data_IF_331627535047
#
_entry.id   IF_331627535047
#
_cell.length_a   1.000
_cell.length_b   1.000
_cell.length_c   1.000
_cell.angle_alpha   90.00
_cell.angle_beta   90.00
_cell.angle_gamma   90.00
#
_symmetry.space_group_name_H-M   'P 1'
#
loop_
_entity.id
_entity.type
_entity.pdbx_description
1 polymer ?
#
# COMPACT_ATOMS: atom_id res chain seq x y z
N UNK A 1 8.92 -5.94 -12.92
CA UNK A 1 8.34 -6.25 -14.47
C UNK A 1 7.46 -7.64 -13.51
N UNK A 2 6.10 -7.11 -13.10
CA UNK A 2 5.08 -8.05 -12.67
C UNK A 2 3.53 -8.12 -12.72
N UNK A 3 3.07 -6.86 -13.52
CA UNK A 3 1.81 -6.97 -13.83
C UNK A 3 1.71 -6.71 -15.34
N UNK A 4 0.88 -7.85 -15.98
CA UNK A 4 0.56 -8.71 -17.21
C UNK A 4 -0.50 -7.63 -17.89
N UNK A 5 -1.29 -6.76 -16.95
CA UNK A 5 -1.97 -5.53 -17.33
C UNK A 5 -1.73 -4.27 -16.72
N UNK A 6 -2.30 -3.49 -17.73
CA UNK A 6 -1.66 -1.79 -17.35
C UNK A 6 -2.41 -1.62 -16.13
N UNK A 7 -1.26 -1.17 -15.03
CA UNK A 7 -2.40 -0.55 -13.74
C UNK A 7 -2.91 0.83 -14.47
N UNK A 8 -4.58 0.48 -14.51
CA UNK A 8 -4.91 1.57 -14.54
C UNK A 8 -5.71 2.82 -13.37
N UNK A 9 -4.81 3.45 -12.99
CA UNK A 9 -5.29 4.86 -12.01
C UNK A 9 -7.05 5.06 -12.45
N UNK A 10 -7.73 4.89 -12.12
CA UNK A 10 -9.35 5.49 -11.99
C UNK A 10 -9.61 6.29 -10.71
N UNK A 11 -10.01 7.51 -10.85
CA UNK A 11 -10.92 7.95 -9.95
C UNK A 11 -12.01 7.88 -9.46
N UNK A 12 -11.98 7.43 -8.67
CA UNK A 12 -13.40 6.83 -8.07
C UNK A 12 -13.50 6.90 -6.09
N UNK A 13 -14.70 7.77 -5.97
CA UNK A 13 -15.01 8.35 -4.61
C UNK A 13 -14.24 9.46 -4.20
N UNK A 14 -13.89 10.17 -5.15
CA UNK A 14 -12.84 11.54 -5.08
C UNK A 14 -11.58 10.90 -4.55
N UNK A 15 -10.89 9.46 -4.46
CA UNK A 15 -9.66 8.54 -4.46
C UNK A 15 -8.99 8.22 -5.41
N UNK A 16 -7.32 8.57 -5.82
CA UNK A 16 -6.77 7.68 -6.57
C UNK A 16 -7.22 6.06 -6.49
N UNK A 17 -7.34 5.73 -7.18
CA UNK A 17 -7.63 4.27 -6.96
C UNK A 17 -6.98 3.07 -7.87
N UNK A 18 -5.51 2.62 -7.54
CA UNK A 18 -4.70 1.92 -8.39
C UNK A 18 -5.21 0.29 -8.18
N UNK A 19 -5.98 0.09 -9.12
CA UNK A 19 -6.29 -1.10 -9.11
C UNK A 19 -4.89 -2.10 -9.83
N UNK A 20 -4.55 -3.45 -9.95
CA UNK A 20 -3.61 -4.21 -10.37
C UNK A 20 -4.01 -5.52 -10.49
N UNK A 21 -4.00 -6.56 -11.15
CA UNK A 21 -4.82 -7.68 -11.23
C UNK A 21 -3.20 -8.60 -11.09
N UNK A 22 -2.79 -8.85 -10.19
CA UNK A 22 -1.93 -10.30 -9.99
C UNK A 22 -2.01 -11.50 -10.37
N UNK A 23 -1.29 -12.24 -11.37
CA UNK A 23 -2.07 -13.63 -11.55
C UNK A 23 -0.25 -14.27 -10.33
N UNK A 24 -0.32 -15.18 -10.16
CA UNK A 24 0.99 -15.78 -9.63
C UNK A 24 0.38 -17.20 -9.85
N UNK A 25 1.50 -17.63 -10.67
CA UNK A 25 1.63 -19.33 -10.89
C UNK A 25 2.12 -19.89 -9.47
N UNK A 26 1.76 -21.07 -9.41
CA UNK A 26 2.35 -22.20 -8.46
C UNK A 26 4.14 -22.09 -8.43
N UNK A 27 4.28 -22.15 -7.26
CA UNK A 27 6.14 -22.05 -7.27
C UNK A 27 6.71 -20.79 -8.38
N UNK A 28 6.61 -19.46 -8.27
CA UNK A 28 6.52 -18.20 -8.32
C UNK A 28 6.39 -17.43 -7.28
N UNK A 29 7.28 -16.34 -7.68
CA UNK A 29 7.16 -15.09 -6.68
C UNK A 29 6.92 -14.34 -7.88
N UNK A 30 5.79 -13.34 -7.10
CA UNK A 30 5.90 -11.57 -8.11
C UNK A 30 6.02 -10.49 -7.09
N UNK A 31 6.67 -9.39 -7.46
CA UNK A 31 6.90 -8.42 -6.76
C UNK A 31 6.14 -6.90 -7.48
N UNK A 32 5.42 -6.79 -7.19
CA UNK A 32 4.52 -5.45 -7.44
C UNK A 32 5.20 -4.24 -6.79
N UNK A 33 5.68 -3.47 -7.52
CA UNK A 33 6.29 -1.97 -7.05
C UNK A 33 5.24 -0.71 -7.13
N UNK A 34 5.00 -0.10 -6.35
CA UNK A 34 4.23 1.46 -6.90
C UNK A 34 4.55 2.14 -6.54
N UNK A 35 4.88 3.31 -7.46
CA UNK A 35 5.83 4.72 -6.99
C UNK A 35 4.39 5.49 -7.49
N UNK A 36 4.20 6.64 -6.10
CA UNK A 36 3.18 7.67 -6.46
C UNK A 36 3.22 9.13 -6.06
N UNK A 37 3.09 10.01 -6.63
CA UNK A 37 3.42 11.55 -6.01
C UNK A 37 1.96 11.96 -5.54
N UNK A 38 1.90 11.96 -3.86
CA UNK A 38 0.86 12.43 -3.20
C UNK A 38 1.06 14.13 -3.55
N UNK A 39 -0.05 15.18 -4.13
CA UNK A 39 0.03 16.07 -3.09
C UNK A 39 -0.31 16.77 -2.04
N UNK A 40 -0.78 15.79 -0.97
CA UNK A 40 -0.10 15.79 0.45
C UNK A 40 1.05 16.48 1.11
N UNK A 41 1.62 17.25 1.34
CA UNK A 41 2.22 17.97 1.94
C UNK A 41 2.12 18.07 3.45
N UNK A 42 3.09 16.77 4.39
CA UNK A 42 2.08 17.19 5.83
C UNK A 42 3.41 17.98 6.29
N UNK A 43 2.90 18.49 7.27
CA UNK A 43 4.10 19.32 7.75
C UNK A 43 4.70 19.17 8.95
N UNK A 44 4.31 18.26 9.40
CA UNK A 44 5.00 17.72 10.78
C UNK A 44 5.03 16.19 11.24
N UNK A 45 3.46 15.89 11.24
CA UNK A 45 2.86 14.43 11.47
C UNK A 45 2.54 14.16 9.92
N UNK A 46 3.05 12.78 9.77
CA UNK A 46 2.55 11.55 8.48
C UNK A 46 0.94 11.13 9.71
N UNK A 47 0.09 11.75 8.76
CA UNK A 47 -1.32 10.22 9.21
C UNK A 47 -1.59 9.41 7.70
N UNK A 48 -1.38 7.62 8.38
CA UNK A 48 -1.06 6.63 7.60
C UNK A 48 -2.83 6.14 8.16
N UNK A 49 -3.62 5.86 7.25
CA UNK A 49 -4.48 4.88 7.28
C UNK A 49 -4.36 3.51 6.31
N UNK A 50 -4.43 2.31 6.95
CA UNK A 50 -4.08 1.34 6.15
C UNK A 50 -5.11 0.45 6.06
N UNK A 51 -6.11 0.12 5.56
CA UNK A 51 -7.52 -0.58 5.34
C UNK A 51 -7.27 -1.96 5.38
N UNK A 52 -8.03 -2.60 6.12
CA UNK A 52 -7.69 -4.50 5.69
C UNK A 52 -9.28 -4.79 4.85
N UNK A 53 -8.82 -5.48 3.63
CA UNK A 53 -10.02 -5.77 3.20
C UNK A 53 -10.56 -6.93 3.25
N UNK A 54 -12.04 -7.04 3.61
CA UNK A 54 -12.72 -8.24 4.18
C UNK A 54 -11.90 -9.35 3.04
N UNK A 55 -12.37 -10.49 3.69
CA UNK A 55 -12.04 -12.17 2.79
C UNK A 55 -10.65 -12.09 2.26
N UNK A 56 -10.00 -10.85 2.43
CA UNK A 56 -8.07 -10.92 1.94
C UNK A 56 -7.82 -11.70 3.39
N UNK A 57 -6.61 -12.26 3.07
CA UNK A 57 -5.76 -13.08 3.78
C UNK A 57 -5.02 -11.92 4.64
N UNK A 58 -4.29 -12.23 5.97
CA UNK A 58 -3.78 -11.33 6.47
C UNK A 58 -1.83 -11.54 6.11
N UNK A 59 -1.56 -9.85 5.60
CA UNK A 59 0.10 -10.22 4.84
C UNK A 59 0.69 -9.62 6.18
N UNK A 60 2.10 -9.70 6.51
CA UNK A 60 2.61 -8.70 6.90
C UNK A 60 3.17 -7.64 5.99
N UNK A 61 3.08 -6.24 6.48
CA UNK A 61 3.34 -5.18 5.83
C UNK A 61 4.76 -4.22 7.04
N UNK A 62 5.49 -3.69 6.32
CA UNK A 62 6.48 -2.78 6.76
C UNK A 62 6.48 -1.31 6.36
N UNK A 63 6.41 -0.33 7.03
CA UNK A 63 6.32 1.15 6.91
C UNK A 63 7.83 1.65 6.92
N UNK A 64 8.24 2.23 6.08
CA UNK A 64 9.57 3.28 5.91
C UNK A 64 9.30 4.48 5.52
N UNK A 65 9.98 5.48 6.47
CA UNK A 65 9.98 6.73 6.41
C UNK A 65 11.20 7.41 6.47
N UNK A 66 11.76 8.05 5.16
CA UNK A 66 12.88 8.30 4.90
C UNK A 66 13.98 7.04 5.35
N UNK A 67 13.72 6.06 4.61
CA UNK A 67 14.50 5.04 4.44
C UNK A 67 14.25 3.62 5.81
N UNK A 68 14.22 4.74 7.12
CA UNK A 68 14.05 3.82 8.54
C UNK A 68 12.78 3.84 8.40
N UNK A 69 12.68 1.74 9.45
CA UNK A 69 11.14 0.84 9.46
C UNK A 69 11.02 2.18 10.76
N UNK A 70 9.63 2.49 10.79
CA UNK A 70 9.11 2.81 11.19
C UNK A 70 7.57 1.88 11.95
N UNK A 71 7.48 1.25 10.97
CA UNK A 71 6.47 -0.16 11.38
C UNK A 71 6.27 -1.38 11.40
N UNK A 72 6.24 -2.42 11.59
CA UNK A 72 6.44 -3.57 11.30
C UNK A 72 5.40 -4.62 11.70
N UNK A 73 3.55 -5.17 11.21
CA UNK A 73 3.16 -5.58 11.60
C UNK A 73 2.21 -6.15 10.57
N UNK A 74 1.22 -7.29 11.00
CA UNK A 74 0.61 -7.68 10.50
C UNK A 74 -1.07 -6.91 10.14
N UNK A 75 -1.47 -7.04 9.04
CA UNK A 75 -3.05 -6.35 8.98
C UNK A 75 -3.61 -7.18 9.00
N UNK A 76 -4.29 -7.34 9.72
CA UNK A 76 -5.53 -8.54 10.30
C UNK A 76 -6.72 -7.59 10.38
N UNK A 77 -6.56 -6.13 11.03
CA UNK A 77 -7.78 -5.30 11.19
C UNK A 77 -7.42 -3.85 10.49
N UNK A 78 -8.17 -2.82 10.27
CA UNK A 78 -8.06 -1.83 10.07
C UNK A 78 -6.42 -0.84 10.57
N UNK A 79 -5.41 -0.47 10.51
CA UNK A 79 -4.39 -0.04 11.45
C UNK A 79 -4.54 1.71 10.72
N UNK A 80 -4.31 2.50 11.87
CA UNK A 80 -4.18 3.95 11.73
C UNK A 80 -2.69 3.99 12.52
N UNK A 81 -1.64 4.88 11.73
CA UNK A 81 -0.41 5.52 12.11
C UNK A 81 -0.23 6.68 12.27
N UNK A 82 -0.19 7.40 13.01
CA UNK A 82 0.76 8.62 13.59
C UNK A 82 2.73 8.44 13.43
N UNK A 83 3.19 8.90 12.72
CA UNK A 83 4.75 9.16 12.92
C UNK A 83 4.78 10.77 12.59
N UNK A 84 5.82 11.24 13.45
CA UNK A 84 6.31 12.73 13.85
C UNK A 84 7.31 12.41 12.94
N UNK A 85 7.40 13.32 12.08
CA UNK A 85 8.66 13.54 11.16
C UNK A 85 9.56 14.73 11.26
#
# INVERSE_FOLDING_TARGET
KGSEDIVTTIEDLDKTVFEAFVQVRPQNSRKLEMEFTSPYQPKKEYKIMIQKQPGAKDFRYIIKINGSTKADFKLDQDREFKFNI
#
